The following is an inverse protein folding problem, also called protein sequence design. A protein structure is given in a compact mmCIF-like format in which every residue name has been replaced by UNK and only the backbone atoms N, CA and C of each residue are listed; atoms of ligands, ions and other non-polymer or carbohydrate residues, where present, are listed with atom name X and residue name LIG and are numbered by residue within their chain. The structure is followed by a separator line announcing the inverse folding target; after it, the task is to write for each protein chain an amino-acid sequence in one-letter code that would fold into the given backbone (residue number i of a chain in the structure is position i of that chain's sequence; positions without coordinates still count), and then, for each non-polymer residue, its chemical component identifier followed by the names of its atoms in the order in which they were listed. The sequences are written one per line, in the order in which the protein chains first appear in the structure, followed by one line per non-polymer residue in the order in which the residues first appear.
data_IF_886737076774
#
_entry.id   IF_886737076774
#
_cell.length_a   1.000
_cell.length_b   1.000
_cell.length_c   1.000
_cell.angle_alpha   90.00
_cell.angle_beta   90.00
_cell.angle_gamma   90.00
#
_symmetry.space_group_name_H-M   'P 1'
#
loop_
_entity.id
_entity.type
_entity.pdbx_description
1 polymer ?
#
# COMPACT_ATOMS: atom_id res chain seq x y z
N UNK A 1 3.56 14.31 6.76
CA UNK A 1 3.57 13.79 5.04
C UNK A 1 2.86 12.38 5.06
N UNK A 2 3.29 11.42 5.86
CA UNK A 2 2.90 9.97 5.45
C UNK A 2 1.12 9.88 6.39
N UNK A 3 0.85 10.58 7.48
CA UNK A 3 -0.65 10.69 7.91
C UNK A 3 -1.56 10.93 6.85
N UNK A 4 -1.34 11.62 5.92
CA UNK A 4 -2.03 12.19 4.88
C UNK A 4 -2.46 11.27 3.90
N UNK A 5 -1.52 10.17 3.32
CA UNK A 5 -1.93 9.24 2.24
C UNK A 5 -2.30 7.90 3.33
N UNK A 6 -2.38 7.73 4.53
CA UNK A 6 -2.74 6.77 5.22
C UNK A 6 -4.22 6.63 5.70
N UNK A 7 -4.89 7.94 5.73
CA UNK A 7 -5.85 7.71 5.78
C UNK A 7 -6.92 7.32 4.28
N UNK A 8 -6.35 7.75 3.67
CA UNK A 8 -6.95 6.60 2.47
C UNK A 8 -6.68 5.72 2.19
N UNK A 9 -5.32 5.06 2.84
CA UNK A 9 -5.10 3.25 2.46
C UNK A 9 -5.98 2.83 3.64
N UNK A 10 -6.23 3.19 4.69
CA UNK A 10 -7.76 2.64 5.44
C UNK A 10 -8.49 2.42 4.68
N UNK A 11 -9.61 3.44 4.27
CA UNK A 11 -10.89 3.28 2.96
C UNK A 11 -10.52 1.56 2.19
N UNK A 12 -9.48 2.09 1.48
CA UNK A 12 -8.90 1.07 0.61
C UNK A 12 -8.72 -0.25 1.01
N UNK A 13 -8.20 -0.52 2.05
CA UNK A 13 -8.53 -1.57 2.76
C UNK A 13 -9.21 -2.50 3.43
N UNK A 14 -10.41 -1.35 3.81
CA UNK A 14 -11.61 -1.69 4.17
C UNK A 14 -12.53 -2.29 3.04
N UNK A 15 -12.65 -1.41 1.96
CA UNK A 15 -13.17 -2.06 0.56
C UNK A 15 -12.26 -3.02 -0.14
N UNK A 16 -11.38 -3.41 0.37
CA UNK A 16 -10.62 -5.28 0.16
C UNK A 16 -11.27 -6.20 0.73
N UNK A 17 -11.53 -5.79 1.94
CA UNK A 17 -12.37 -6.68 2.74
C UNK A 17 -13.75 -7.49 2.00
N UNK A 18 -14.60 -6.27 1.39
CA UNK A 18 -15.54 -6.74 0.95
C UNK A 18 -15.21 -7.75 -0.41
N UNK A 19 -14.41 -8.06 -0.92
CA UNK A 19 -14.12 -8.64 -1.90
C UNK A 19 -13.49 -10.22 -1.25
N UNK A 20 -13.29 -10.22 0.10
CA UNK A 20 -12.49 -11.16 1.13
C UNK A 20 -13.70 -12.73 0.40
N UNK A 21 -14.72 -12.90 -0.15
CA UNK A 21 -15.57 -14.09 0.01
C UNK A 21 -14.86 -14.96 -1.25
N UNK A 22 -14.23 -14.23 -2.32
CA UNK A 22 -13.33 -14.98 -3.10
C UNK A 22 -12.10 -15.17 -3.05
N UNK A 23 -11.25 -15.63 -2.50
CA UNK A 23 -9.72 -15.67 -2.73
C UNK A 23 -8.79 -14.87 -3.74
N UNK A 24 -9.11 -15.22 -4.72
CA UNK A 24 -8.54 -14.88 -5.74
C UNK A 24 -8.81 -13.19 -6.14
N UNK A 25 -9.93 -13.01 -5.56
CA UNK A 25 -10.45 -11.57 -6.06
C UNK A 25 -9.99 -11.19 -4.46
N UNK A 26 -10.17 -11.09 -3.75
CA UNK A 26 -9.25 -10.84 -2.58
C UNK A 26 -7.83 -10.88 -2.59
N UNK A 27 -7.59 -11.85 -2.79
CA UNK A 27 -5.61 -11.49 -2.97
C UNK A 27 -5.32 -10.40 -4.19
N UNK A 28 -6.34 -10.10 -5.66
CA UNK A 28 -5.71 -9.46 -6.36
C UNK A 28 -6.00 -7.75 -5.44
N UNK A 29 -7.65 -8.18 -5.05
CA UNK A 29 -7.76 -6.64 -4.37
C UNK A 29 -6.87 -5.91 -3.17
N UNK A 30 -6.50 -7.23 -2.44
CA UNK A 30 -5.14 -6.45 -1.22
C UNK A 30 -3.97 -6.33 -2.01
N UNK A 31 -3.87 -6.89 -2.81
CA UNK A 31 -2.02 -6.65 -3.87
C UNK A 31 -2.75 -5.21 -3.94
N UNK A 32 -3.14 -4.47 -4.69
CA UNK A 32 -4.30 -3.12 -5.14
C UNK A 32 -3.80 -2.17 -3.90
N UNK A 33 -4.31 -2.44 -2.77
CA UNK A 33 -4.41 -1.57 -1.83
C UNK A 33 -2.91 -1.88 -1.05
N UNK A 34 -2.00 -2.60 -0.76
CA UNK A 34 -1.12 -3.18 -0.14
C UNK A 34 0.17 -2.38 -1.17
N UNK A 35 0.39 -2.24 -2.36
CA UNK A 35 0.94 -1.47 -3.60
C UNK A 35 1.86 -0.33 -3.12
N UNK A 36 0.78 0.50 -2.90
CA UNK A 36 1.09 2.01 -2.59
C UNK A 36 1.26 2.07 -1.19
N UNK A 37 0.75 1.08 0.07
CA UNK A 37 1.66 1.57 1.19
C UNK A 37 2.55 0.68 1.39
N UNK A 38 3.45 0.14 0.79
CA UNK A 38 4.61 -0.42 0.44
C UNK A 38 5.87 0.63 -0.07
N UNK A 39 4.95 1.33 -1.27
CA UNK A 39 6.00 1.96 -1.63
C UNK A 39 6.15 3.52 -1.02
N UNK A 40 4.88 3.46 0.04
CA UNK A 40 4.78 4.78 0.79
C UNK A 40 5.81 4.53 1.71
N UNK A 41 5.83 3.42 2.83
CA UNK A 41 6.81 3.13 3.62
C UNK A 41 8.11 2.54 2.79
N UNK A 42 8.53 2.68 1.89
CA UNK A 42 9.54 1.85 1.38
C UNK A 42 10.29 3.17 0.90
N UNK A 43 9.71 4.35 0.37
CA UNK A 43 10.00 5.89 0.47
C UNK A 43 10.35 6.65 1.55
N UNK A 44 9.13 6.19 2.61
CA UNK A 44 9.81 6.57 4.10
C UNK A 44 11.43 6.11 4.48
N UNK A 45 11.36 4.69 4.89
CA UNK A 45 12.49 4.70 5.07
C UNK A 45 14.00 4.94 4.43
N UNK A 46 13.55 5.38 2.96
CA UNK A 46 14.82 5.79 2.67
C UNK A 46 15.07 7.27 2.19
N UNK A 47 13.92 8.24 2.51
CA UNK A 47 14.34 9.11 2.23
C UNK A 47 14.25 9.80 4.16
N UNK A 48 13.55 9.42 4.84
CA UNK A 48 13.38 10.16 5.99
C UNK A 48 14.93 10.22 7.01
N UNK A 49 16.13 8.96 6.80
CA UNK A 49 16.97 9.63 7.18
C UNK A 49 17.93 10.08 6.39
N UNK A 50 17.80 10.14 5.08
CA UNK A 50 17.77 11.53 4.40
C UNK A 50 17.67 12.98 4.71
N UNK A 51 16.19 13.23 5.10
CA UNK A 51 15.77 13.71 5.21
C UNK A 51 16.66 14.79 6.77
N UNK A 52 16.62 13.78 7.41
CA UNK A 52 17.38 13.89 8.86
C UNK A 52 19.11 14.46 8.80
N UNK A 53 19.27 14.06 7.56
CA UNK A 53 20.33 14.13 8.12
C UNK A 53 21.28 15.91 6.69
N UNK A 54 20.71 15.70 5.65
CA UNK A 54 20.61 16.72 5.05
C UNK A 54 19.73 17.96 4.50
N UNK A 55 18.63 17.68 4.87
CA UNK A 55 17.47 18.40 5.06
C UNK A 55 16.84 18.73 3.53
N UNK A 56 17.40 18.01 3.03
CA UNK A 56 16.66 18.18 1.17
C UNK A 56 15.22 18.80 0.59
N UNK A 57 14.41 18.01 1.25
CA UNK A 57 12.97 18.61 0.89
C UNK A 57 12.76 19.46 1.83
N UNK A 58 13.33 19.88 3.11
CA UNK A 58 13.25 21.15 4.06
C UNK A 58 13.81 22.19 2.93
N UNK A 59 14.94 22.22 2.49
CA UNK A 59 15.64 23.26 1.45
C UNK A 59 14.89 23.87 0.36
N UNK A 60 14.60 22.50 -0.46
CA UNK A 60 13.99 22.40 -1.72
C UNK A 60 12.55 22.93 -1.76
N UNK A 61 11.83 22.54 -0.72
CA UNK A 61 10.59 23.54 -0.25
C UNK A 61 10.25 24.68 -0.30
N UNK A 62 11.63 24.78 0.97
CA UNK A 62 11.84 26.55 1.48
C UNK A 62 12.52 27.60 0.47
N UNK A 63 12.52 27.16 -0.77
CA UNK A 63 13.41 27.79 -2.04
C UNK A 63 11.90 27.80 -2.82
N UNK A 64 11.16 26.82 -2.72
CA UNK A 64 9.98 27.00 -3.74
C UNK A 64 8.87 28.31 -2.83
N UNK A 65 9.07 27.99 -1.94
CA UNK A 65 8.18 28.96 -0.86
C UNK A 65 8.38 30.88 -0.61
N UNK A 66 9.44 30.78 -0.82
CA UNK A 66 10.21 32.12 -0.53
C UNK A 66 9.44 33.47 -2.10
N UNK A 67 9.69 32.58 -3.26
CA UNK A 67 9.07 33.76 -4.13
C UNK A 67 7.45 33.45 -4.24
N UNK A 68 6.95 32.56 -3.33
CA UNK A 68 5.31 32.02 -3.52
C UNK A 68 4.77 32.76 -2.61
N UNK A 69 5.20 33.33 -0.91
CA UNK A 69 4.76 33.74 -0.27
C UNK A 69 4.51 35.08 -0.52
N UNK A 70 4.80 35.77 -1.15
CA UNK A 70 4.07 37.11 -1.58
C UNK A 70 2.70 36.99 -2.46
N UNK A 71 1.95 36.40 -2.96
CA UNK A 71 0.71 36.08 -3.41
C UNK A 71 -0.19 36.08 -2.18
N UNK A 72 -1.16 37.27 -2.66
CA UNK A 72 -2.13 37.74 -1.50
C UNK A 72 -3.17 36.35 -1.72
N UNK A 73 -3.71 35.83 -0.64
CA UNK A 73 -4.72 34.77 -0.70
C UNK A 73 -5.83 35.20 -0.86
N UNK A 74 -6.32 36.62 -1.01
CA UNK A 74 -7.27 37.46 -1.54
C UNK A 74 -8.05 36.73 -2.49
N UNK A 75 -7.90 36.22 -3.40
CA UNK A 75 -8.36 35.39 -4.89
C UNK A 75 -8.88 34.29 -4.73
N UNK A 76 -8.60 33.56 -3.80
CA UNK A 76 -8.29 31.66 -3.24
C UNK A 76 -10.15 31.64 -2.42
N UNK A 77 -10.68 32.29 -1.84
CA UNK A 77 -11.69 32.33 -1.24
C UNK A 77 -13.13 32.11 -2.01
N UNK A 78 -13.22 31.46 -3.68
CA UNK A 78 -14.10 31.09 -4.72
C UNK A 78 -13.41 29.52 -4.62
N UNK A 79 -13.02 28.51 -3.35
CA UNK A 79 -12.62 27.64 -4.12
C UNK A 79 -13.79 26.55 -3.31
N UNK A 80 -13.81 26.88 -2.30
CA UNK A 80 -14.64 26.16 -0.94
C UNK A 80 -16.31 25.98 -1.85
N UNK A 81 -16.91 26.99 -2.92
CA UNK A 81 -17.92 26.75 -3.40
C UNK A 81 -18.12 26.22 -4.75
N UNK A 82 -16.27 25.71 -5.08
CA UNK A 82 -16.72 25.11 -6.09
C UNK A 82 -16.07 23.65 -5.66
N UNK A 83 -16.01 23.10 -4.72
CA UNK A 83 -15.55 21.56 -3.78
C UNK A 83 -16.57 20.72 -3.77
N UNK A 84 -17.60 21.53 -3.18
CA UNK A 84 -19.10 20.80 -2.90
C UNK A 84 -19.53 20.20 -3.88
N UNK A 85 -19.99 21.19 -4.91
CA UNK A 85 -20.91 20.68 -6.26
C UNK A 85 -20.13 19.06 -6.54
N UNK A 86 -18.97 19.28 -6.50
CA UNK A 86 -17.38 18.48 -7.32
C UNK A 86 -18.03 17.31 -6.34
N UNK A 87 -17.66 17.52 -5.54
CA UNK A 87 -17.59 16.52 -4.70
C UNK A 87 -19.08 15.25 -4.61
N UNK A 88 -20.53 16.41 -4.44
CA UNK A 88 -21.62 15.62 -4.87
C UNK A 88 -21.38 15.06 -6.04
N UNK A 89 -21.00 15.55 -7.16
CA UNK A 89 -20.85 15.25 -8.73
C UNK A 89 -20.11 13.75 -8.79
N UNK A 90 -18.85 13.71 -7.54
CA UNK A 90 -18.15 12.63 -7.68
C UNK A 90 -18.63 11.27 -6.95
N UNK A 91 -19.50 11.35 -5.88
CA UNK A 91 -19.94 10.31 -5.07
C UNK A 91 -21.28 9.95 -5.96
N UNK A 92 -21.88 10.31 -6.88
CA UNK A 92 -23.03 9.78 -8.00
C UNK A 92 -22.22 9.40 -9.05
N UNK A 93 -21.19 9.61 -9.62
CA UNK A 93 -20.40 9.06 -10.71
C UNK A 93 -19.82 7.75 -10.10
N UNK A 94 -19.08 7.25 -8.80
CA UNK A 94 -18.79 6.69 -8.17
C UNK A 94 -19.47 5.62 -8.12
N UNK A 95 -21.32 6.00 -7.64
CA UNK A 95 -22.06 5.08 -6.99
C UNK A 95 -23.10 4.40 -8.61
N UNK A 96 -22.46 5.38 -9.75
CA UNK A 96 -22.50 4.83 -11.06
C UNK A 96 -21.91 4.06 -12.02
N UNK A 97 -20.83 4.00 -10.82
CA UNK A 97 -19.64 3.20 -11.67
C UNK A 97 -18.67 3.95 -12.92
N UNK A 98 -19.29 5.01 -13.07
CA UNK A 98 -18.87 5.75 -14.52
C UNK A 98 -16.78 5.91 -14.31
N UNK A 99 -16.85 6.37 -13.14
CA UNK A 99 -15.20 6.86 -13.22
C UNK A 99 -14.36 5.50 -13.38
N UNK A 100 -15.05 4.18 -12.81
CA UNK A 100 -14.47 2.65 -13.01
C UNK A 100 -14.51 2.20 -14.88
N UNK A 101 -15.67 3.12 -15.58
CA UNK A 101 -15.24 2.43 -16.65
C UNK A 101 -14.42 3.25 -17.65
N UNK A 102 -14.61 4.75 -17.27
CA UNK A 102 -13.73 5.89 -17.74
C UNK A 102 -12.01 5.57 -17.40
N UNK A 103 -12.01 5.16 -16.37
CA UNK A 103 -10.52 4.62 -16.36
C UNK A 103 -10.33 3.09 -16.59
N UNK A 104 -11.43 2.27 -16.65
CA UNK A 104 -10.69 1.12 -17.53
C UNK A 104 -10.54 1.73 -18.90
N UNK A 105 -11.25 2.31 -19.83
CA UNK A 105 -11.21 3.06 -20.89
C UNK A 105 -9.78 3.45 -21.43
N UNK A 106 -8.85 4.33 -20.57
CA UNK A 106 -8.13 5.11 -20.56
C UNK A 106 -6.88 3.90 -20.56
N UNK A 107 -6.82 2.65 -19.47
CA UNK A 107 -6.11 2.08 -19.31
C UNK A 107 -6.18 0.93 -20.36
N UNK A 108 -7.14 0.65 -20.75
CA UNK A 108 -6.51 -0.44 -22.16
C UNK A 108 -6.24 0.34 -23.05
N UNK A 109 -6.20 1.45 -23.33
CA UNK A 109 -5.09 1.98 -24.44
C UNK A 109 -3.80 2.10 -24.03
N UNK A 110 -3.26 0.63 -24.62
CA UNK A 110 -1.52 1.09 -25.46
C UNK A 110 -1.51 2.34 -26.33
N UNK A 111 -0.44 3.13 -26.18
CA UNK A 111 0.10 3.98 -27.22
C UNK A 111 0.90 3.51 -28.47
N UNK A 112 0.55 3.64 -29.30
CA UNK A 112 1.20 2.91 -30.24
C UNK A 112 2.18 3.34 -30.93
N UNK A 113 2.80 2.02 -31.20
CA UNK A 113 4.53 1.91 -31.22
C UNK A 113 4.68 3.31 -32.06
N UNK A 114 6.14 3.93 -31.71
CA UNK A 114 7.12 3.62 -30.71
C UNK A 114 7.01 4.37 -29.68
N UNK A 115 5.68 4.69 -29.61
CA UNK A 115 5.40 5.20 -27.79
C UNK A 115 5.12 4.31 -26.56
N UNK A 116 5.31 3.16 -26.87
CA UNK A 116 4.54 1.93 -25.98
C UNK A 116 5.42 1.82 -24.36
N UNK A 117 7.19 2.58 -24.60
CA UNK A 117 7.68 2.60 -23.29
C UNK A 117 6.63 4.19 -22.72
N UNK A 118 6.22 4.72 -22.79
CA UNK A 118 5.48 5.80 -22.43
C UNK A 118 4.11 5.60 -21.78
N UNK A 119 3.52 4.63 -22.28
CA UNK A 119 2.81 4.28 -21.69
C UNK A 119 2.13 4.18 -20.38
N UNK A 120 3.36 3.78 -19.60
CA UNK A 120 2.80 3.62 -18.41
C UNK A 120 2.94 5.06 -17.18
N UNK A 121 3.86 6.06 -18.18
CA UNK A 121 4.41 7.17 -17.81
C UNK A 121 3.09 8.05 -17.86
N UNK A 122 2.07 7.79 -19.08
CA UNK A 122 0.65 8.35 -19.54
C UNK A 122 -0.15 8.07 -18.36
N UNK A 123 -0.20 6.48 -17.92
CA UNK A 123 -1.27 6.63 -17.61
C UNK A 123 -1.18 6.56 -16.08
N UNK A 124 0.26 7.25 -15.26
CA UNK A 124 1.04 7.93 -14.15
C UNK A 124 0.08 9.19 -14.56
N UNK A 125 0.50 10.01 -15.37
CA UNK A 125 -0.36 11.45 -15.45
C UNK A 125 -1.69 11.40 -15.26
N UNK A 126 -2.60 10.47 -16.16
CA UNK A 126 -3.61 10.28 -16.14
C UNK A 126 -4.63 10.42 -14.73
N UNK A 127 -3.75 9.44 -13.93
CA UNK A 127 -3.87 9.25 -12.65
C UNK A 127 -3.70 10.18 -11.46
N UNK A 128 -2.58 11.34 -11.76
CA UNK A 128 -2.47 12.54 -11.21
C UNK A 128 -3.73 13.51 -11.46
N UNK A 129 -3.72 13.50 -13.00
CA UNK A 129 -4.82 14.51 -13.21
C UNK A 129 -6.60 14.30 -12.49
N UNK A 130 -6.78 13.22 -13.01
CA UNK A 130 -8.00 12.33 -12.23
C UNK A 130 -8.22 12.82 -11.00
N UNK A 131 -7.12 12.97 -10.09
CA UNK A 131 -7.08 12.93 -8.19
C UNK A 131 -6.87 14.52 -8.62
N UNK A 132 -6.33 15.32 -9.24
CA UNK A 132 -6.59 16.54 -8.71
C UNK A 132 -7.98 17.21 -8.99
N UNK A 133 -8.55 16.53 -10.06
CA UNK A 133 -10.09 16.97 -10.09
C UNK A 133 -10.80 16.23 -9.05
N UNK A 134 -10.52 15.40 -8.80
CA UNK A 134 -11.29 14.79 -7.58
C UNK A 134 -11.25 14.86 -6.45
N UNK A 135 -9.85 15.42 -5.96
CA UNK A 135 -9.20 15.82 -4.92
C UNK A 135 -9.24 15.24 -3.72
N UNK A 136 -10.21 13.33 -4.05
CA UNK A 136 -9.68 12.55 -2.94
C UNK A 136 -9.19 11.20 -3.87
N UNK A 137 -7.67 11.18 -3.19
CA UNK A 137 -7.11 9.99 -3.68
C UNK A 137 -8.09 8.79 -3.10
N UNK A 138 -8.24 8.54 -1.72
CA UNK A 138 -9.21 7.55 -1.27
C UNK A 138 -9.66 6.65 -2.05
N UNK A 139 -11.29 7.65 -2.49
CA UNK A 139 -12.61 7.33 -3.18
C UNK A 139 -11.30 6.78 -4.61
N UNK A 140 -10.42 7.74 -5.28
CA UNK A 140 -10.19 7.14 -6.70
C UNK A 140 -9.49 5.94 -6.68
N UNK A 141 -9.01 5.12 -5.14
CA UNK A 141 -8.39 4.37 -5.31
C UNK A 141 -9.62 2.95 -4.63
N UNK A 142 -10.41 3.48 -3.82
CA UNK A 142 -11.50 2.54 -3.65
C UNK A 142 -12.37 2.12 -4.54
N UNK A 143 -12.40 3.00 -6.34
CA UNK A 143 -13.09 2.65 -7.03
C UNK A 143 -12.48 1.33 -8.00
N UNK A 144 -10.64 1.72 -7.89
CA UNK A 144 -9.92 0.87 -8.89
C UNK A 144 -10.15 -0.47 -7.59
N UNK A 145 -9.76 -0.96 -6.45
CA UNK A 145 -9.70 -1.90 -5.92
C UNK A 145 -10.29 -2.92 -6.14
N UNK A 146 -12.15 -2.74 -6.66
CA UNK A 146 -12.82 -3.93 -6.92
C UNK A 146 -12.16 -4.31 -8.40
N UNK A 147 -12.31 -3.07 -9.69
CA UNK A 147 -11.54 -3.46 -10.67
C UNK A 147 -10.29 -4.54 -10.57
N UNK A 148 -9.54 -4.18 -9.82
CA UNK A 148 -7.97 -5.07 -9.65
C UNK A 148 -8.67 -6.48 -9.02
N UNK A 149 -9.12 -6.32 -8.18
CA UNK A 149 -9.82 -7.94 -7.44
C UNK A 149 -10.91 -8.51 -8.26
N UNK A 150 -11.11 -8.20 -9.15
CA UNK A 150 -12.43 -9.04 -10.03
C UNK A 150 -11.41 -9.11 -11.82
N UNK A 151 -10.10 -8.73 -11.30
CA UNK A 151 -9.11 -8.97 -12.42
C UNK A 151 -9.00 -8.25 -14.15
N UNK A 152 -9.79 -6.78 -14.26
CA UNK A 152 -10.14 -5.77 -15.20
C UNK A 152 -8.92 -5.08 -15.40
N UNK A 153 -8.23 -4.78 -14.41
CA UNK A 153 -6.59 -4.05 -14.08
C UNK A 153 -5.86 -5.12 -13.70
N UNK A 154 -5.01 -5.32 -14.37
CA UNK A 154 -3.93 -5.43 -13.64
C UNK A 154 -2.74 -4.65 -12.53
N UNK A 155 -1.99 -5.50 -11.53
CA UNK A 155 -1.58 -4.52 -10.35
C UNK A 155 -0.40 -3.64 -10.89
N UNK A 156 0.07 -4.43 -12.65
CA UNK A 156 1.58 -3.50 -12.79
C UNK A 156 0.77 -2.17 -13.70
N UNK A 157 -0.37 -2.29 -14.29
CA UNK A 157 -1.19 -0.98 -14.60
C UNK A 157 -1.15 -0.19 -13.03
N UNK A 158 -1.75 -0.56 -12.54
CA UNK A 158 -2.81 -0.03 -11.23
C UNK A 158 -1.30 1.15 -10.71
N UNK A 159 -0.12 0.55 -10.77
CA UNK A 159 0.98 0.52 -9.94
C UNK A 159 1.21 2.19 -10.08
N UNK A 160 1.63 2.55 -11.23
CA UNK A 160 1.85 3.70 -11.81
C UNK A 160 0.54 4.77 -11.59
N UNK A 161 -0.30 4.16 -12.17
CA UNK A 161 -1.90 5.06 -11.93
C UNK A 161 -1.64 5.67 -10.34
N UNK A 162 -1.49 4.91 -9.31
CA UNK A 162 -1.66 5.09 -7.68
C UNK A 162 -0.15 6.13 -7.73
N UNK A 163 1.14 5.82 -8.17
CA UNK A 163 2.22 6.83 -7.96
C UNK A 163 1.50 8.41 -8.57
N UNK A 164 1.20 8.11 -9.65
CA UNK A 164 0.57 9.76 -10.11
C UNK A 164 -0.90 9.92 -9.00
N UNK A 165 -1.84 9.55 -8.68
CA UNK A 165 -2.17 9.71 -7.76
C UNK A 165 -1.59 10.30 -6.30
N UNK A 166 -0.82 9.76 -5.95
CA UNK A 166 -0.18 10.40 -4.62
C UNK A 166 0.76 11.41 -5.11
N UNK A 167 1.10 12.22 -6.52
CA UNK A 167 1.43 12.92 -6.80
C UNK A 167 0.29 14.19 -6.72
N UNK A 168 -1.00 13.65 -7.47
CA UNK A 168 -2.40 14.62 -7.80
C UNK A 168 -2.85 15.17 -6.02
N UNK A 169 -2.48 14.12 -5.27
CA UNK A 169 -3.35 14.02 -4.04
C UNK A 169 -2.34 15.62 -3.36
N UNK A 170 -1.31 16.31 -3.50
CA UNK A 170 -0.30 17.54 -2.75
C UNK A 170 -0.95 18.31 -3.90
N UNK A 171 -1.65 18.67 -4.91
CA UNK A 171 -2.56 19.89 -5.03
C UNK A 171 -3.48 19.58 -4.21
N UNK A 172 -3.89 18.91 -3.45
CA UNK A 172 -5.25 19.67 -2.30
C UNK A 172 -4.57 20.21 -1.38
N UNK A 173 -3.53 19.76 -0.93
CA UNK A 173 -2.72 20.44 0.23
C UNK A 173 -1.90 21.79 -0.25
N UNK A 174 -2.02 22.05 -1.65
CA UNK A 174 -1.14 23.28 -2.10
C UNK A 174 -2.23 24.27 -1.56
N UNK A 175 -3.88 24.53 -2.32
CA UNK A 175 -5.05 24.89 -2.33
C UNK A 175 -5.43 25.09 -1.08
N UNK A 176 -5.37 23.84 0.05
CA UNK A 176 -5.33 24.10 1.18
C UNK A 176 -4.50 25.29 1.95
N UNK A 177 -3.30 25.05 2.48
CA UNK A 177 -2.33 25.92 2.15
C UNK A 177 -2.34 27.40 1.89
N UNK A 178 -2.80 27.32 0.65
CA UNK A 178 -3.50 29.02 0.25
C UNK A 178 -4.61 29.44 0.55
N UNK A 179 -5.57 28.27 1.15
CA UNK A 179 -6.64 29.16 1.83
C UNK A 179 -6.68 28.94 3.49
N UNK A 180 -5.36 28.92 4.01
CA UNK A 180 -5.53 28.91 5.12
C UNK A 180 -4.92 30.14 5.81
N UNK A 181 -5.13 30.53 7.00
CA UNK A 181 -4.45 31.74 7.87
C UNK A 181 -3.58 32.67 7.21
N UNK A 182 -3.24 33.65 6.48
CA UNK A 182 -2.48 34.91 5.89
C UNK A 182 -1.31 35.24 6.73
N UNK A 183 -1.51 34.58 8.22
CA UNK A 183 -0.05 34.67 9.17
C UNK A 183 0.65 33.34 8.98
N UNK A 184 0.30 32.59 8.67
CA UNK A 184 0.45 31.07 8.97
C UNK A 184 1.32 30.51 7.34
N UNK A 185 0.77 31.51 6.09
CA UNK A 185 0.27 30.65 4.74
C UNK A 185 2.39 30.26 4.69
N UNK A 186 3.42 30.49 4.71
CA UNK A 186 4.53 30.75 4.66
C UNK A 186 4.47 29.08 5.39
N UNK A 187 4.00 28.71 6.49
CA UNK A 187 4.44 27.38 7.29
C UNK A 187 3.61 26.18 6.47
N UNK A 188 2.44 27.07 6.18
CA UNK A 188 1.61 25.85 5.94
C UNK A 188 1.76 25.36 4.41
N UNK A 189 2.40 26.42 3.62
CA UNK A 189 2.75 26.05 2.44
C UNK A 189 3.86 25.49 2.03
N UNK A 190 4.60 25.48 2.92
CA UNK A 190 5.96 24.67 2.85
C UNK A 190 6.06 23.47 3.20
N UNK A 191 4.51 22.92 4.52
CA UNK A 191 4.48 21.97 4.58
C UNK A 191 3.50 20.83 3.64
N UNK A 192 2.83 21.97 2.67
CA UNK A 192 2.28 21.33 1.41
C UNK A 192 3.27 20.74 0.29
N UNK A 193 4.41 22.02 0.11
CA UNK A 193 5.27 21.72 -0.91
C UNK A 193 6.42 20.77 -0.89
N UNK A 194 6.77 20.58 0.90
CA UNK A 194 7.28 19.76 0.78
C UNK A 194 6.92 18.05 0.98
N UNK A 195 5.59 18.25 1.26
CA UNK A 195 4.68 16.91 0.93
C UNK A 195 4.82 16.76 -0.90
N UNK A 196 4.76 17.56 -1.65
CA UNK A 196 4.88 17.50 -3.10
C UNK A 196 5.87 17.21 -3.42
N UNK A 197 7.19 17.62 -2.86
CA UNK A 197 9.05 17.15 -3.33
C UNK A 197 8.96 15.71 -2.74
N UNK A 198 8.51 15.31 -1.42
CA UNK A 198 8.56 13.68 -1.13
C UNK A 198 7.86 13.04 -1.89
N UNK A 199 6.43 13.55 -2.02
CA UNK A 199 6.12 12.41 -3.36
C UNK A 199 6.93 12.17 -4.69
N UNK A 200 7.50 13.47 -4.92
CA UNK A 200 8.44 13.56 -6.82
C UNK A 200 9.52 12.72 -6.39
N UNK A 201 10.07 13.06 -5.45
CA UNK A 201 11.58 11.88 -5.18
C UNK A 201 11.03 10.83 -5.20
N UNK A 202 10.30 10.13 -4.32
CA UNK A 202 9.96 8.75 -4.09
C UNK A 202 9.69 8.71 -5.61
N UNK A 203 8.95 8.65 -6.55
CA UNK A 203 8.43 8.20 -7.66
C UNK A 203 9.51 8.75 -8.77
N UNK A 204 10.53 9.57 -8.51
CA UNK A 204 11.70 9.28 -9.24
C UNK A 204 12.68 8.27 -9.15
N UNK A 205 12.46 7.78 -7.56
CA UNK A 205 13.48 7.08 -6.73
C UNK A 205 13.30 5.71 -7.21
N UNK A 206 11.76 5.43 -7.06
CA UNK A 206 11.58 3.93 -7.31
C UNK A 206 10.85 3.64 -8.80
N UNK A 207 10.55 4.38 -9.72
CA UNK A 207 9.36 3.91 -11.36
C UNK A 207 10.29 4.22 -11.95
N UNK A 208 11.08 4.93 -12.30
CA UNK A 208 12.15 4.90 -13.84
C UNK A 208 13.16 3.78 -13.69
N UNK A 209 13.49 3.05 -12.29
CA UNK A 209 14.70 2.18 -12.17
C UNK A 209 13.13 0.62 -12.49
N UNK A 210 13.83 0.19 -12.81
CA UNK A 210 12.79 -1.05 -13.55
C UNK A 210 13.09 -2.42 -12.29
N UNK A 211 14.54 -2.23 -11.64
CA UNK A 211 14.54 -3.63 -10.64
C UNK A 211 13.63 -2.40 -9.30
N UNK A 212 13.90 -1.21 -9.08
CA UNK A 212 13.21 -0.64 -8.06
C UNK A 212 12.12 -0.52 -7.85
N UNK A 213 10.85 -0.60 -9.33
CA UNK A 213 9.73 -0.71 -9.40
C UNK A 213 8.82 -2.06 -9.28
N UNK A 214 10.16 -3.01 -9.36
CA UNK A 214 9.34 -4.28 -9.12
C UNK A 214 9.36 -4.88 -7.23
N UNK A 215 9.98 -4.40 -6.56
CA UNK A 215 10.25 -4.36 -5.30
C UNK A 215 8.98 -4.54 -4.95
N UNK A 216 8.04 -3.08 -4.81
CA UNK A 216 6.45 -2.32 -4.23
C UNK A 216 5.58 -3.51 -4.59
N UNK A 217 5.49 -3.97 -5.89
CA UNK A 217 4.33 -4.63 -6.59
C UNK A 217 4.95 -6.27 -5.51
N UNK A 218 6.10 -6.86 -5.48
CA UNK A 218 6.32 -8.10 -5.31
C UNK A 218 6.43 -8.72 -3.85
N UNK A 219 6.57 -7.11 -2.87
CA UNK A 219 6.16 -7.61 -1.65
C UNK A 219 4.74 -7.32 -1.36
N UNK A 220 4.17 -6.56 -2.38
CA UNK A 220 2.68 -6.21 -2.40
C UNK A 220 1.65 -8.14 -2.72
N UNK A 221 2.43 -8.55 -3.65
CA UNK A 221 1.73 -9.51 -4.32
C UNK A 221 2.25 -10.92 -3.24
N UNK A 222 3.32 -11.03 -2.51
CA UNK A 222 4.15 -11.73 -1.33
C UNK A 222 3.11 -12.02 -0.23
N UNK A 223 3.15 -10.75 -0.17
CA UNK A 223 1.96 -9.95 1.54
C UNK A 223 -0.01 -10.43 1.07
N UNK A 224 0.06 -10.44 0.02
CA UNK A 224 -1.43 -10.67 -0.31
C UNK A 224 -1.92 -11.93 -0.95
N UNK A 225 -0.75 -12.47 -1.01
CA UNK A 225 -0.86 -14.45 -1.32
C UNK A 225 -0.70 -15.06 0.00
N UNK A 226 -0.09 -14.50 0.97
CA UNK A 226 -0.52 -14.72 2.31
C UNK A 226 -1.61 -14.00 3.54
N UNK A 227 -1.81 -13.01 3.22
CA UNK A 227 -2.93 -12.76 3.21
C UNK A 227 -4.34 -13.18 2.82
N UNK A 228 -4.87 -13.75 1.52
CA UNK A 228 -5.57 -14.49 1.44
C UNK A 228 -5.58 -15.44 1.60
N UNK A 229 -4.83 -16.88 2.03
CA UNK A 229 -4.45 -17.35 2.55
C UNK A 229 -5.29 -17.62 4.38
N UNK A 230 -4.61 -16.68 5.17
CA UNK A 230 -4.99 -16.60 6.36
C UNK A 230 -5.59 -14.87 6.49
N UNK A 231 -7.25 -15.37 6.66
CA UNK A 231 -7.94 -14.07 5.87
C UNK A 231 -7.99 -12.76 7.06
N UNK A 232 -7.50 -13.33 8.21
CA UNK A 232 -7.45 -12.81 10.03
C UNK A 232 -5.91 -11.79 9.61
N UNK A 233 -5.64 -12.07 9.03
CA UNK A 233 -3.90 -11.19 8.93
C UNK A 233 -4.67 -10.06 8.42
N UNK A 234 -5.39 -9.84 7.33
CA UNK A 234 -5.89 -8.65 7.15
C UNK A 234 -6.20 -7.80 8.29
N UNK A 235 -7.13 -8.20 8.59
CA UNK A 235 -7.64 -7.40 10.18
C UNK A 235 -6.28 -7.08 11.13
N UNK A 236 -5.20 -7.97 11.20
CA UNK A 236 -4.19 -7.44 12.00
C UNK A 236 -3.33 -6.29 11.21
N UNK A 237 -3.68 -6.83 10.11
CA UNK A 237 -2.26 -5.81 9.31
C UNK A 237 -3.06 -4.76 9.48
N UNK A 238 -4.64 -4.15 8.89
CA UNK A 238 -4.84 -2.97 9.21
C UNK A 238 -4.92 -2.13 10.80
N UNK A 239 -5.12 -3.12 11.91
CA UNK A 239 -4.81 -2.75 12.95
C UNK A 239 -3.82 -2.50 13.56
N UNK A 240 -2.67 -3.59 13.08
CA UNK A 240 -1.08 -2.39 13.55
C UNK A 240 -0.78 -1.49 12.59
N UNK A 241 -1.17 -1.17 11.35
CA UNK A 241 -0.41 -0.46 10.23
C UNK A 241 -1.14 0.89 10.51
N UNK A 242 -2.62 0.89 10.52
CA UNK A 242 -3.46 2.32 10.89
C UNK A 242 -3.37 2.36 12.28
N UNK A 243 -3.56 1.91 13.07
CA UNK A 243 -3.78 1.96 14.60
C UNK A 243 -2.73 2.24 15.44
N UNK A 244 -1.73 0.63 15.70
CA UNK A 244 -0.67 0.70 16.42
C UNK A 244 0.57 1.27 16.36
N UNK A 245 0.76 1.38 15.09
CA UNK A 245 1.91 2.03 14.38
C UNK A 245 2.02 3.46 14.52
N UNK A 246 0.86 3.69 14.22
CA UNK A 246 0.05 5.38 14.79
C UNK A 246 0.58 5.99 15.99
N UNK A 247 0.00 5.15 16.40
CA UNK A 247 -0.25 5.26 18.26
C UNK A 247 1.24 5.18 18.78
N UNK A 248 2.35 4.44 18.35
CA UNK A 248 3.55 4.01 18.78
C UNK A 248 4.35 5.12 18.53
N UNK A 249 4.23 5.69 17.03
CA UNK A 249 4.92 6.72 16.53
C UNK A 249 4.92 7.85 17.17
N UNK A 250 3.74 8.01 17.58
CA UNK A 250 3.23 9.37 17.96
C UNK A 250 3.77 9.15 19.31
N UNK A 251 3.35 8.21 20.08
CA UNK A 251 4.12 8.02 21.81
C UNK A 251 5.51 8.23 21.70
N UNK A 252 6.51 7.34 21.04
CA UNK A 252 7.74 7.65 20.60
C UNK A 252 8.00 9.61 20.66
N UNK A 253 7.07 9.89 19.66
CA UNK A 253 7.61 11.45 19.35
C UNK A 253 7.75 12.71 20.57
N UNK A 254 7.05 12.13 21.75
CA UNK A 254 7.23 12.54 23.05
C UNK A 254 8.64 12.46 23.66
N UNK A 255 9.31 11.48 23.38
CA UNK A 255 10.66 10.84 24.32
C UNK A 255 11.43 11.80 23.42
N UNK A 256 12.99 11.63 24.39
CA UNK A 256 14.36 12.67 24.15
C UNK A 256 14.81 12.20 22.38
N UNK A 257 15.24 12.79 21.77
CA UNK A 257 15.86 11.80 20.21
C UNK A 257 16.50 10.76 20.92
N UNK A 258 17.28 10.97 22.16
CA UNK A 258 18.18 9.66 21.72
C UNK A 258 17.36 8.05 21.97
N UNK A 259 16.74 8.52 22.76
CA UNK A 259 15.22 7.30 23.20
C UNK A 259 14.53 7.07 22.25
N UNK A 260 14.53 8.49 21.33
CA UNK A 260 13.43 7.88 20.61
C UNK A 260 13.85 6.87 19.35
N UNK A 261 15.21 7.33 18.30
CA UNK A 261 16.28 6.44 17.90
C UNK A 261 16.19 5.53 18.01
N UNK A 262 16.54 5.16 19.42
CA UNK A 262 16.84 3.30 20.06
C UNK A 262 15.75 2.79 19.61
N UNK A 263 14.51 3.39 20.40
CA UNK A 263 13.39 2.58 20.20
C UNK A 263 12.66 1.90 19.06
N UNK A 264 13.13 3.14 17.74
CA UNK A 264 12.69 2.84 16.32
C UNK A 264 13.25 1.87 15.70
N UNK A 265 14.77 2.15 15.94
CA UNK A 265 15.97 1.66 15.01
C UNK A 265 16.28 -0.11 15.73
N UNK A 266 15.80 -0.27 16.97
CA UNK A 266 15.95 -1.84 17.39
C UNK A 266 14.84 -2.89 16.86
N UNK A 267 13.63 -2.44 16.66
CA UNK A 267 12.26 -3.58 15.70
C UNK A 267 13.32 -3.47 14.31
N UNK A 268 13.33 -2.09 13.86
CA UNK A 268 13.79 -2.19 12.44
C UNK A 268 15.40 -3.12 12.44
N UNK A 269 16.02 -3.06 13.33
CA UNK A 269 17.25 -3.26 12.94
C UNK A 269 17.16 -5.58 13.54
N UNK A 270 16.02 -5.66 13.97
CA UNK A 270 15.69 -6.98 14.14
C UNK A 270 14.86 -7.35 12.68
N UNK A 271 13.50 -6.64 12.35
CA UNK A 271 13.31 -6.95 11.01
C UNK A 271 14.33 -7.09 10.26
N UNK A 272 15.45 -6.15 9.84
CA UNK A 272 16.19 -6.35 8.61
C UNK A 272 17.07 -7.62 9.00
N UNK A 273 17.80 -8.01 10.09
CA UNK A 273 18.33 -9.03 10.26
C UNK A 273 17.17 -10.37 9.93
N UNK A 274 16.17 -10.22 10.25
CA UNK A 274 14.86 -11.57 10.17
C UNK A 274 15.19 -11.64 8.32
N UNK A 275 14.61 -10.10 7.49
CA UNK A 275 14.83 -10.58 6.31
C UNK A 275 16.34 -10.42 5.85
N UNK A 276 16.66 -10.49 6.59
CA UNK A 276 18.65 -11.14 5.38
C UNK A 276 18.33 -12.58 5.92
N UNK A 277 18.15 -13.65 6.97
CA UNK A 277 18.02 -14.31 7.51
C UNK A 277 17.51 -15.35 6.21
N UNK A 278 16.44 -14.58 5.81
CA UNK A 278 15.57 -15.13 5.02
C UNK A 278 15.96 -15.18 3.67
N UNK A 279 16.94 -14.29 2.99
CA UNK A 279 17.27 -13.95 1.80
C UNK A 279 18.65 -14.83 1.89
N UNK A 280 19.33 -15.16 2.72
CA UNK A 280 20.60 -15.62 2.88
C UNK A 280 19.96 -17.54 2.50
N UNK A 281 19.27 -17.84 3.49
CA UNK A 281 18.22 -19.04 3.27
C UNK A 281 18.08 -19.68 1.65
N UNK A 282 17.18 -18.35 1.58
CA UNK A 282 16.89 -18.26 -0.55
C UNK A 282 18.26 -18.84 -0.85
N UNK A 283 18.89 -17.54 -1.36
CA UNK A 283 20.07 -17.72 -2.35
C UNK A 283 21.43 -18.40 -1.56
N UNK A 284 21.81 -18.24 -0.66
CA UNK A 284 23.12 -19.31 -0.25
C UNK A 284 22.67 -20.00 1.01
N UNK A 285 22.16 -21.12 0.69
CA UNK A 285 21.57 -21.89 2.30
C UNK A 285 23.30 -22.20 3.25
N UNK A 286 24.06 -22.89 1.96
CA UNK A 286 25.54 -23.31 2.36
C UNK A 286 26.36 -22.59 3.80
N UNK A 287 25.99 -21.07 3.38
CA UNK A 287 26.83 -19.90 4.51
C UNK A 287 25.65 -19.57 5.88
N UNK A 288 24.87 -20.27 6.24
CA UNK A 288 24.06 -20.17 7.42
C UNK A 288 24.38 -21.42 8.23
N UNK A 289 24.74 -21.28 9.90
CA UNK A 289 24.92 -22.54 10.69
C UNK A 289 23.21 -23.20 10.93
N UNK A 290 23.55 -24.61 10.90
CA UNK A 290 22.69 -25.74 10.74
C UNK A 290 21.27 -25.47 11.73
N UNK A 291 20.93 -24.11 12.11
CA UNK A 291 20.00 -23.92 13.29
C UNK A 291 19.26 -22.64 12.39
N UNK A 292 19.79 -22.25 11.79
CA UNK A 292 19.25 -21.13 10.94
C UNK A 292 18.94 -21.16 9.65
N UNK A 293 19.30 -22.45 9.28
CA UNK A 293 18.77 -22.91 7.93
C UNK A 293 16.91 -23.29 7.71
N UNK A 294 16.55 -23.34 8.56
CA UNK A 294 15.24 -23.62 8.79
C UNK A 294 14.81 -23.32 10.44
N UNK A 295 13.76 -22.72 10.12
CA UNK A 295 12.95 -22.10 11.54
C UNK A 295 12.04 -23.21 12.31
N UNK A 296 12.45 -24.97 11.85
CA UNK A 296 11.65 -25.87 12.84
C UNK A 296 12.46 -26.08 14.47
N UNK A 297 13.71 -25.13 14.29
CA UNK A 297 13.87 -25.38 16.15
C UNK A 297 12.88 -24.38 16.61
N UNK A 298 12.20 -23.24 16.39
CA UNK A 298 11.47 -22.53 16.67
C UNK A 298 10.20 -23.46 17.15
N UNK A 299 9.57 -23.26 18.19
CA UNK A 299 8.30 -23.75 18.58
C UNK A 299 6.92 -22.99 16.94
N UNK A 300 6.11 -24.33 17.03
CA UNK A 300 5.24 -24.39 15.58
C UNK A 300 5.14 -22.51 15.89
N UNK A 301 4.10 -21.99 16.77
CA UNK A 301 3.61 -21.03 17.16
C UNK A 301 4.65 -19.51 16.57
N UNK A 302 5.75 -20.23 16.51
CA UNK A 302 6.77 -19.01 16.16
C UNK A 302 6.98 -18.76 14.53
N UNK A 303 7.26 -20.00 14.23
CA UNK A 303 7.61 -20.03 12.69
C UNK A 303 6.22 -20.98 11.77
N UNK A 304 4.93 -21.11 12.48
CA UNK A 304 3.89 -21.27 11.30
C UNK A 304 2.68 -20.13 11.75
N UNK A 305 1.71 -20.12 10.64
CA UNK A 305 0.46 -19.29 11.01
C UNK A 305 -0.71 -20.40 11.24
N UNK A 306 -0.19 -21.35 11.33
CA UNK A 306 -1.47 -22.40 11.58
C UNK A 306 -2.04 -22.71 12.27
N UNK A 307 -1.02 -22.57 13.94
CA UNK A 307 -1.79 -22.73 15.21
C UNK A 307 -2.64 -21.81 15.12
N UNK A 308 -2.64 -20.12 14.81
CA UNK A 308 -3.21 -19.58 14.96
C UNK A 308 -4.47 -19.20 14.19
N UNK A 309 -4.18 -19.85 12.72
CA UNK A 309 -5.15 -19.68 12.21
C UNK A 309 -6.44 -21.21 12.60
N UNK A 310 -5.97 -22.10 13.19
CA UNK A 310 -7.00 -22.76 13.54
C UNK A 310 -7.77 -22.32 15.21
N UNK A 311 -7.19 -21.43 15.80
CA UNK A 311 -7.92 -20.93 17.10
C UNK A 311 -8.79 -19.91 16.72
N UNK A 312 -8.33 -19.16 15.44
CA UNK A 312 -9.14 -17.62 15.31
C UNK A 312 -10.62 -18.41 14.25
N UNK A 313 -10.09 -18.98 13.70
CA UNK A 313 -11.27 -20.00 13.12
C UNK A 313 -11.96 -20.52 13.94
N UNK A 314 -12.09 -21.14 15.19
CA UNK A 314 -12.78 -21.76 15.97
C UNK A 314 -13.41 -20.85 17.24
N UNK A 315 -12.21 -19.22 17.36
CA UNK A 315 -13.48 -18.76 17.93
C UNK A 315 -14.44 -17.80 17.27
N UNK A 316 -13.92 -17.46 15.53
CA UNK A 316 -14.85 -16.38 14.82
C UNK A 316 -15.69 -17.27 14.11
N UNK A 317 -16.14 -18.12 14.18
CA UNK A 317 -17.13 -19.05 13.79
C UNK A 317 -18.37 -19.82 14.66
N UNK A 318 -18.20 -18.95 16.23
CA UNK A 318 -19.21 -19.30 17.15
C UNK A 318 -19.67 -18.05 16.77
N UNK A 319 -19.23 -16.56 16.09
CA UNK A 319 -19.65 -15.02 15.93
C UNK A 319 -20.49 -15.60 14.85
N UNK A 320 -22.16 -15.14 15.05
CA UNK A 320 -22.87 -14.96 13.79
C UNK A 320 -22.51 -14.66 12.20
N UNK A 321 -22.26 -13.06 13.05
CA UNK A 321 -22.04 -11.92 11.55
C UNK A 321 -20.66 -12.42 11.51
N UNK A 322 -19.40 -12.69 12.04
CA UNK A 322 -18.59 -13.15 11.27
C UNK A 322 -18.51 -14.55 10.45
N UNK A 323 -19.15 -15.33 10.78
CA UNK A 323 -19.46 -16.34 9.73
C UNK A 323 -19.15 -16.59 8.19
N UNK A 324 -19.78 -15.99 8.08
CA UNK A 324 -19.38 -15.57 6.25
C UNK A 324 -18.13 -15.10 5.75
N UNK A 325 -17.39 -14.11 6.83
CA UNK A 325 -16.04 -13.57 6.62
C UNK A 325 -15.03 -15.00 6.90
N UNK A 326 -15.31 -15.96 7.85
CA UNK A 326 -15.15 -16.94 8.01
C UNK A 326 -14.63 -18.12 7.28
N UNK A 327 -16.21 -18.54 6.70
CA UNK A 327 -16.45 -19.81 5.98
C UNK A 327 -14.90 -19.96 4.76
N UNK A 328 -14.29 -20.44 5.19
CA UNK A 328 -13.52 -21.14 3.60
C UNK A 328 -14.61 -21.71 2.83
N UNK A 329 -14.22 -21.77 2.18
CA UNK A 329 -14.93 -22.55 0.47
C UNK A 329 -14.17 -23.67 1.09
N UNK A 330 -15.48 -24.75 1.36
CA UNK A 330 -15.33 -26.13 1.58
C UNK A 330 -13.95 -26.81 0.64
N UNK A 331 -14.34 -26.29 -0.61
CA UNK A 331 -13.61 -26.99 -1.89
C UNK A 331 -12.05 -26.62 -1.96
N UNK A 332 -11.73 -25.94 -0.90
CA UNK A 332 -10.18 -25.65 -0.79
C UNK A 332 -9.39 -26.45 0.03
N UNK A 333 -10.28 -26.80 0.58
CA UNK A 333 -9.91 -28.98 1.60
C UNK A 333 -9.99 -29.77 1.45
N UNK A 334 -10.94 -29.74 0.36
CA UNK A 334 -11.29 -31.48 -0.29
C UNK A 334 -10.32 -31.48 -1.61
N UNK A 335 -10.01 -30.55 -2.39
CA UNK A 335 -8.49 -30.55 -3.42
C UNK A 335 -7.66 -30.77 -2.77
N UNK A 336 -6.99 -30.23 -1.66
CA UNK A 336 -6.04 -30.68 -1.20
C UNK A 336 -5.26 -31.95 0.01
N UNK A 337 -6.71 -32.59 0.54
CA UNK A 337 -6.50 -33.57 1.13
C UNK A 337 -6.48 -34.69 -0.17
N UNK A 338 -7.28 -34.60 -1.49
CA UNK A 338 -7.30 -35.41 -2.50
C UNK A 338 -6.05 -35.00 -2.89
N UNK A 339 -5.69 -34.14 -3.49
CA UNK A 339 -4.30 -33.81 -3.93
C UNK A 339 -3.12 -34.48 -2.91
N UNK A 340 -2.83 -34.41 -1.96
CA UNK A 340 -1.88 -35.06 -0.57
C UNK A 340 -2.11 -37.00 -0.88
N UNK A 341 -3.04 -37.32 -0.58
CA UNK A 341 -3.74 -39.08 -0.83
C UNK A 341 -3.35 -39.18 -2.01
N UNK A 342 -3.57 -38.50 -3.10
CA UNK A 342 -2.93 -38.63 -4.92
C UNK A 342 -1.18 -38.87 -5.01
N UNK A 343 -1.08 -38.03 -4.68
CA UNK A 343 1.02 -37.64 -4.50
C UNK A 343 1.37 -38.87 -3.26
N UNK A 344 0.65 -39.45 -2.31
CA UNK A 344 1.25 -40.30 -1.28
C UNK A 344 1.26 -41.97 -2.50
N UNK A 345 -0.30 -41.57 -2.78
CA UNK A 345 -0.53 -43.00 -3.58
C UNK A 345 0.87 -42.91 -4.60
N UNK A 346 1.37 -41.67 -5.32
CA UNK A 346 2.00 -41.78 -6.80
C UNK A 346 3.47 -42.41 -6.28
N UNK A 347 3.95 -42.00 -4.65
CA UNK A 347 4.64 -42.36 -4.07
C UNK A 347 4.96 -43.84 -3.96
N UNK A 348 3.91 -44.52 -3.35
CA UNK A 348 4.07 -45.64 -2.84
C UNK A 348 3.73 -46.53 -4.34
N UNK A 349 3.41 -46.53 -5.47
CA UNK A 349 3.26 -46.80 -6.55
C UNK A 349 4.60 -47.17 -7.34
N UNK A 350 5.39 -46.29 -7.41
CA UNK A 350 7.11 -46.35 -7.69
C UNK A 350 7.96 -46.92 -6.68
N UNK A 351 7.35 -46.61 -5.51
CA UNK A 351 7.92 -47.80 -4.36
C UNK A 351 7.85 -49.38 -4.74
N UNK A 352 6.69 -49.77 -5.10
CA UNK A 352 6.07 -51.47 -5.48
C UNK A 352 7.02 -51.80 -6.69
N UNK A 353 7.99 -50.91 -7.51
CA UNK A 353 8.02 -51.60 -8.81
C UNK A 353 9.73 -51.48 -8.96
N UNK A 354 10.32 -51.80 -7.46
CA UNK A 354 11.84 -51.95 -7.60
C UNK A 354 12.16 -53.50 -7.23
#
# INVERSE_FOLDING_TARGET
MLGSEMGASLINALVSLTQVGNRDQFRRAFAAVTVNDVFNFLSYFILMPIEVGTGVIEKISGAIVQPLSGVKASEIKTLNFLTDPVLNYIIRALLGGQIGILVRKLMDKDLPWPFTCFTNYVVMVVGCVIVMIIQSSGVFRAVLTPLVGIGVVTLERLYPLLLGANVGTTFTGVLAAFSADPAKIKETLQMALAQTVYNLIGVILFYPIPFMRRIPINIAKKLANKTSKYRWFALIYIAVIFFILPIYLFGVSFLPLPIMLSMICIPLGFFAILILINYIQVKCPGNLPQKLRSWNFLPDYLHSLHPYDKAMTRYCTKISFCRKFWHRNADDIDLREGNRDMETLFKLSHQTQV
#
